data_IF_920565470692
#
_entry.id   IF_920565470692
#
_cell.length_a   1.000
_cell.length_b   1.000
_cell.length_c   1.000
_cell.angle_alpha   90.00
_cell.angle_beta   90.00
_cell.angle_gamma   90.00
#
_symmetry.space_group_name_H-M   'P 1'
#
loop_
_entity.id
_entity.type
_entity.pdbx_description
1 polymer ?
#
# COMPACT_ATOMS: atom_id res chain seq x y z
N UNK A 1 -35.34 26.57 10.06
CA UNK A 1 -34.31 26.75 8.59
C UNK A 1 -33.21 26.37 9.38
N UNK A 2 -32.70 25.17 8.62
CA UNK A 2 -31.10 24.84 8.70
C UNK A 2 -30.52 25.78 7.84
N UNK A 3 -29.66 26.83 8.57
CA UNK A 3 -28.78 27.82 8.26
C UNK A 3 -27.77 26.22 7.55
N UNK A 4 -27.85 26.66 6.04
CA UNK A 4 -26.75 25.54 5.91
C UNK A 4 -25.58 26.34 6.24
N UNK A 5 -24.71 25.30 6.72
CA UNK A 5 -23.50 25.44 7.80
C UNK A 5 -22.22 25.27 6.51
N UNK A 6 -22.34 26.32 5.94
CA UNK A 6 -21.03 26.94 4.57
C UNK A 6 -19.65 25.91 5.60
N UNK A 7 -19.13 24.84 4.62
CA UNK A 7 -17.80 24.59 5.28
C UNK A 7 -16.84 25.50 5.06
N UNK A 8 -15.32 25.42 5.89
CA UNK A 8 -14.46 26.57 5.53
C UNK A 8 -13.55 26.21 4.48
N UNK A 9 -14.18 25.12 3.36
CA UNK A 9 -13.35 24.96 2.16
C UNK A 9 -13.51 24.62 0.82
N UNK A 10 -13.24 25.43 -0.05
CA UNK A 10 -13.90 25.85 -1.61
C UNK A 10 -13.20 25.31 -2.80
N UNK A 11 -13.54 24.82 -3.57
CA UNK A 11 -12.80 24.52 -5.00
C UNK A 11 -12.67 25.90 -5.74
N UNK A 12 -11.22 26.33 -6.12
CA UNK A 12 -10.94 27.35 -6.72
C UNK A 12 -10.65 27.09 -8.42
N UNK A 13 -11.23 27.39 -9.46
CA UNK A 13 -10.98 26.99 -10.38
C UNK A 13 -10.68 28.17 -11.32
N UNK A 14 -9.42 28.33 -12.80
CA UNK A 14 -8.58 29.01 -13.21
C UNK A 14 -8.74 29.08 -14.39
N UNK A 15 -9.01 30.20 -15.34
CA UNK A 15 -9.07 30.20 -16.99
C UNK A 15 -7.57 29.45 -17.40
N UNK A 16 -6.57 29.44 -16.31
CA UNK A 16 -4.98 29.05 -17.13
C UNK A 16 -4.79 28.24 -15.95
N UNK A 17 -4.13 27.03 -16.72
CA UNK A 17 -3.28 25.75 -15.94
C UNK A 17 -2.62 26.01 -15.10
N UNK A 18 -1.42 27.29 -15.77
CA UNK A 18 -0.59 27.98 -15.42
C UNK A 18 -1.05 28.56 -13.82
N UNK A 19 -2.20 29.37 -13.84
CA UNK A 19 -2.48 30.33 -12.94
C UNK A 19 -2.91 29.19 -11.78
N UNK A 20 -3.97 27.82 -11.95
CA UNK A 20 -4.36 26.94 -11.18
C UNK A 20 -2.48 26.33 -10.13
N UNK A 21 -2.03 26.02 -10.86
CA UNK A 21 -0.64 25.29 -10.47
C UNK A 21 0.46 26.62 -9.87
N UNK A 22 0.39 27.58 -9.90
CA UNK A 22 1.20 28.97 -8.96
C UNK A 22 -0.18 28.72 -7.78
N UNK A 23 -1.38 29.34 -8.13
CA UNK A 23 -2.20 29.44 -6.71
C UNK A 23 -1.79 27.75 -5.51
N UNK A 24 -2.31 26.66 -6.58
CA UNK A 24 -1.65 25.44 -5.57
C UNK A 24 -0.38 25.87 -4.89
N UNK A 25 0.74 25.97 -5.25
CA UNK A 25 2.14 26.01 -4.83
C UNK A 25 2.60 27.15 -3.70
N UNK A 26 2.01 28.45 -3.89
CA UNK A 26 2.30 29.65 -3.43
C UNK A 26 1.73 29.50 -1.68
N UNK A 27 2.60 29.90 -0.89
CA UNK A 27 1.91 30.33 0.45
C UNK A 27 1.23 31.81 0.15
N UNK A 28 -0.45 31.47 0.32
CA UNK A 28 -1.62 32.63 0.33
C UNK A 28 -1.71 33.39 1.62
N UNK A 29 -1.01 33.04 3.09
CA UNK A 29 -1.34 33.63 4.16
C UNK A 29 -0.05 33.77 4.65
N UNK A 30 0.24 34.66 5.95
CA UNK A 30 1.56 34.41 6.35
C UNK A 30 1.64 33.52 7.43
N UNK A 31 0.35 32.78 8.29
CA UNK A 31 0.04 31.82 9.24
C UNK A 31 -0.22 30.31 7.99
N UNK A 32 0.80 29.52 8.25
CA UNK A 32 0.38 27.97 7.26
C UNK A 32 -0.21 27.62 7.28
N UNK A 33 -1.26 27.82 8.40
CA UNK A 33 -2.46 26.79 8.86
C UNK A 33 -3.94 27.51 8.68
N UNK A 34 -3.42 28.67 7.69
CA UNK A 34 -4.60 29.39 7.16
C UNK A 34 -4.49 29.38 5.62
N UNK A 35 -5.76 28.93 4.88
CA UNK A 35 -5.28 29.11 3.56
C UNK A 35 -5.14 28.04 2.44
N UNK A 36 -4.57 27.43 3.35
CA UNK A 36 -4.14 26.13 3.13
C UNK A 36 -4.72 25.67 1.33
N UNK A 37 -3.95 25.80 0.22
CA UNK A 37 -3.83 25.23 -0.55
C UNK A 37 -3.50 23.94 -1.21
N UNK A 38 -3.77 23.12 -2.08
CA UNK A 38 -3.36 22.30 -2.61
C UNK A 38 -4.54 21.46 -3.86
N UNK A 39 -3.71 21.03 -4.79
CA UNK A 39 -4.63 20.40 -5.91
C UNK A 39 -5.68 19.45 -5.65
N UNK A 40 -6.63 19.76 -6.39
CA UNK A 40 -7.89 18.94 -6.29
C UNK A 40 -7.58 17.71 -6.81
N UNK A 41 -8.21 16.59 -5.84
CA UNK A 41 -8.41 15.12 -6.66
C UNK A 41 -9.05 15.21 -7.32
N UNK A 42 -9.00 14.21 -8.54
CA UNK A 42 -10.23 14.14 -9.42
C UNK A 42 -11.60 14.15 -8.65
N UNK A 43 -12.80 14.57 -9.56
CA UNK A 43 -14.22 14.33 -8.50
C UNK A 43 -14.54 13.17 -8.15
N UNK A 44 -14.17 11.96 -9.20
CA UNK A 44 -14.60 10.24 -8.79
C UNK A 44 -13.64 10.39 -7.69
N UNK A 45 -12.58 10.56 -7.25
CA UNK A 45 -11.58 10.17 -6.39
C UNK A 45 -11.56 11.04 -5.05
N UNK A 46 -12.07 12.45 -5.35
CA UNK A 46 -12.52 13.34 -3.97
C UNK A 46 -13.74 12.38 -2.69
N UNK A 47 -13.07 12.42 -1.33
CA UNK A 47 -14.10 12.27 -0.42
C UNK A 47 -14.17 13.19 0.04
N UNK A 48 -15.36 13.50 -0.36
CA UNK A 48 -16.62 14.79 0.24
C UNK A 48 -16.85 14.60 1.56
N UNK A 49 -17.14 13.63 2.33
CA UNK A 49 -16.74 13.77 3.59
C UNK A 49 -15.96 14.40 4.50
N UNK A 50 -14.23 13.78 4.07
CA UNK A 50 -13.39 14.47 4.52
C UNK A 50 -13.08 15.67 4.74
N UNK A 51 -13.17 16.48 3.31
CA UNK A 51 -13.40 17.61 2.90
C UNK A 51 -13.40 18.97 4.27
N UNK A 52 -15.35 18.34 4.98
CA UNK A 52 -15.46 19.00 6.38
C UNK A 52 -14.34 19.20 7.54
N UNK A 53 -13.34 18.54 7.87
CA UNK A 53 -12.78 18.21 9.00
C UNK A 53 -11.30 19.05 8.60
N UNK A 54 -11.56 19.87 10.02
CA UNK A 54 -10.62 20.26 10.03
C UNK A 54 -9.25 20.22 10.87
N UNK A 55 -8.21 21.21 10.05
CA UNK A 55 -6.62 20.73 10.10
C UNK A 55 -5.72 20.00 11.65
N UNK A 56 -6.44 20.76 12.73
CA UNK A 56 -6.19 20.28 13.94
C UNK A 56 -6.67 18.83 14.07
N UNK A 57 -7.82 18.61 13.87
CA UNK A 57 -8.68 17.50 14.39
C UNK A 57 -8.11 16.39 13.19
N UNK A 58 -7.53 16.64 12.55
CA UNK A 58 -6.78 15.43 11.43
C UNK A 58 -5.49 15.07 12.02
N UNK A 59 -4.75 16.23 12.81
CA UNK A 59 -3.81 15.96 13.23
C UNK A 59 -3.81 14.67 14.34
N UNK A 60 -4.68 14.89 15.38
CA UNK A 60 -5.20 13.75 16.33
C UNK A 60 -5.50 12.85 15.71
N UNK A 61 -6.47 12.50 14.83
CA UNK A 61 -6.55 11.20 13.59
C UNK A 61 -5.44 10.23 13.24
N UNK A 62 -4.38 11.38 12.99
CA UNK A 62 -2.93 10.39 12.22
C UNK A 62 -2.61 10.07 13.85
N UNK A 63 -2.33 10.49 14.75
CA UNK A 63 -1.92 10.16 15.81
C UNK A 63 -2.79 8.71 16.55
N UNK A 64 -3.53 9.04 16.42
CA UNK A 64 -5.08 7.45 16.62
C UNK A 64 -4.50 6.77 16.17
N UNK A 65 -5.03 6.78 14.58
CA UNK A 65 -4.10 5.72 13.41
C UNK A 65 -3.11 5.08 13.59
N UNK A 66 -1.79 5.94 14.28
CA UNK A 66 -0.50 5.34 14.05
C UNK A 66 -0.51 4.51 15.36
N UNK A 67 -1.15 4.79 16.80
CA UNK A 67 -1.32 4.22 17.85
C UNK A 67 -1.98 2.69 17.51
N UNK A 68 -2.94 2.65 17.08
CA UNK A 68 -3.65 1.60 16.32
C UNK A 68 -3.02 1.06 15.85
N UNK A 69 -2.26 1.22 14.48
CA UNK A 69 -1.51 0.58 14.21
C UNK A 69 -0.71 -0.15 14.71
N UNK A 70 0.42 0.54 15.64
CA UNK A 70 0.99 0.10 16.07
C UNK A 70 0.73 -1.39 17.56
N UNK A 71 -0.44 -0.64 18.33
CA UNK A 71 -1.11 -1.92 19.26
C UNK A 71 -1.69 -3.60 18.24
N UNK A 72 -1.74 -2.87 16.58
CA UNK A 72 -2.37 -4.09 16.04
C UNK A 72 -0.97 -5.00 15.66
N UNK A 73 0.10 -4.16 15.38
CA UNK A 73 1.56 -4.78 15.06
C UNK A 73 2.22 -5.78 16.65
N UNK A 74 1.82 -4.95 17.83
CA UNK A 74 2.15 -5.54 18.42
C UNK A 74 1.28 -6.80 18.76
N UNK A 75 -0.33 -6.85 18.76
CA UNK A 75 -1.08 -7.67 18.72
C UNK A 75 -0.61 -8.69 17.83
N UNK A 76 -0.41 -8.40 16.84
CA UNK A 76 -0.69 -9.28 15.73
C UNK A 76 0.98 -10.40 15.79
N UNK A 77 1.83 -10.16 16.68
CA UNK A 77 3.34 -10.73 16.90
C UNK A 77 2.79 -12.03 17.85
N UNK A 78 1.38 -12.13 18.48
CA UNK A 78 0.97 -13.41 19.01
C UNK A 78 0.88 -14.32 17.99
N UNK A 79 -0.13 -14.46 16.90
CA UNK A 79 -0.63 -15.54 15.75
C UNK A 79 1.23 -15.48 15.26
N UNK A 80 1.75 -14.81 14.34
CA UNK A 80 3.04 -15.12 14.17
C UNK A 80 4.02 -15.89 15.22
N UNK A 81 3.99 -15.60 16.28
CA UNK A 81 4.86 -16.13 17.37
C UNK A 81 4.37 -17.67 17.57
N UNK A 82 3.20 -18.20 17.22
CA UNK A 82 2.42 -19.28 17.73
C UNK A 82 2.63 -20.06 16.12
N UNK A 83 2.35 -19.59 15.28
CA UNK A 83 3.09 -20.23 13.93
C UNK A 83 4.56 -20.63 13.85
N UNK A 84 5.06 -19.84 14.36
CA UNK A 84 6.89 -20.49 13.67
C UNK A 84 7.48 -21.22 15.11
N UNK A 85 6.65 -21.09 16.60
CA UNK A 85 6.55 -22.03 17.44
C UNK A 85 6.30 -23.65 16.45
N UNK A 86 5.14 -23.81 15.71
CA UNK A 86 4.81 -24.72 15.19
C UNK A 86 5.89 -25.02 14.22
N UNK A 87 6.60 -24.37 13.48
CA UNK A 87 7.82 -24.66 12.22
C UNK A 87 9.24 -24.91 13.78
N UNK A 88 9.00 -24.95 14.89
CA UNK A 88 10.46 -25.61 15.77
C UNK A 88 9.84 -26.79 16.51
N UNK A 89 9.09 -27.53 15.63
CA UNK A 89 8.11 -28.71 16.17
C UNK A 89 8.79 -29.39 16.86
N UNK A 90 9.98 -30.18 15.92
CA UNK A 90 11.14 -30.98 16.55
C UNK A 90 11.08 -30.48 18.48
N UNK A 91 11.29 -29.64 18.88
CA UNK A 91 11.43 -29.20 20.44
C UNK A 91 9.84 -29.46 20.94
N UNK A 92 8.82 -29.48 20.24
CA UNK A 92 7.82 -29.44 21.06
C UNK A 92 6.99 -30.85 21.50
N UNK A 93 8.11 -31.97 20.43
CA UNK A 93 7.51 -33.13 20.19
C UNK A 93 7.73 -33.92 21.53
N UNK A 94 8.10 -33.47 22.84
CA UNK A 94 8.32 -33.97 24.06
C UNK A 94 7.10 -33.37 25.26
N UNK A 95 6.24 -32.75 24.35
CA UNK A 95 5.14 -31.95 25.29
C UNK A 95 3.92 -32.29 25.16
N UNK A 96 3.55 -32.58 23.91
CA UNK A 96 2.24 -33.17 23.48
C UNK A 96 1.82 -33.98 22.61
N UNK A 97 0.81 -35.19 23.01
CA UNK A 97 0.79 -36.20 23.02
C UNK A 97 0.24 -36.68 21.29
N UNK A 98 -0.79 -35.61 20.79
CA UNK A 98 -1.46 -35.10 19.70
C UNK A 98 -0.02 -35.54 18.36
N UNK A 99 1.18 -35.07 18.75
CA UNK A 99 2.55 -35.12 17.77
C UNK A 99 2.65 -36.78 17.36
N UNK A 100 2.26 -37.39 17.80
CA UNK A 100 2.76 -38.89 18.11
C UNK A 100 1.95 -39.50 16.96
N UNK A 101 0.29 -39.18 17.05
CA UNK A 101 -0.62 -39.22 15.75
C UNK A 101 0.07 -39.20 14.67
N UNK A 102 0.42 -38.12 14.37
CA UNK A 102 0.56 -37.17 13.09
C UNK A 102 1.96 -37.96 12.40
N UNK A 103 2.60 -39.47 13.06
CA UNK A 103 4.16 -40.35 12.90
C UNK A 103 3.26 -41.37 12.24
N UNK A 104 1.77 -41.67 12.21
CA UNK A 104 1.30 -42.47 11.35
C UNK A 104 1.68 -42.86 9.90
N UNK A 105 1.70 -41.71 9.67
CA UNK A 105 1.29 -41.81 8.53
C UNK A 105 2.58 -41.04 7.48
N UNK A 106 3.24 -41.79 6.58
CA UNK A 106 4.61 -41.05 5.64
C UNK A 106 4.14 -40.05 5.04
N UNK A 107 5.26 -39.47 5.03
CA UNK A 107 4.94 -37.97 3.92
C UNK A 107 4.03 -36.46 5.14
N UNK A 108 3.04 -36.84 5.98
CA UNK A 108 1.69 -36.09 7.00
C UNK A 108 3.14 -35.22 7.62
N UNK A 109 4.16 -35.64 7.66
CA UNK A 109 4.97 -34.41 8.64
C UNK A 109 5.74 -33.51 8.21
N UNK A 110 6.39 -33.32 7.08
CA UNK A 110 6.74 -32.33 6.04
C UNK A 110 5.73 -31.79 5.65
N UNK A 111 4.26 -32.17 5.09
CA UNK A 111 3.42 -30.83 4.99
C UNK A 111 3.06 -30.55 6.33
N UNK A 112 2.76 -30.56 7.18
CA UNK A 112 2.63 -30.47 8.79
C UNK A 112 3.71 -29.06 9.23
N UNK A 113 4.73 -29.46 8.98
CA UNK A 113 6.01 -28.75 9.60
C UNK A 113 6.70 -27.63 8.23
N UNK A 114 6.22 -27.34 7.07
CA UNK A 114 6.26 -26.67 5.92
C UNK A 114 5.37 -26.08 5.50
N UNK A 115 4.59 -26.51 5.16
CA UNK A 115 3.33 -25.67 4.45
C UNK A 115 1.88 -25.42 5.49
N UNK A 116 1.86 -26.09 6.27
CA UNK A 116 1.13 -25.72 7.17
C UNK A 116 1.09 -24.48 8.33
N UNK A 117 2.20 -24.02 8.29
CA UNK A 117 2.22 -22.91 9.05
C UNK A 117 2.35 -21.85 8.10
N UNK A 118 2.58 -21.79 6.59
CA UNK A 118 2.67 -20.86 5.69
C UNK A 118 1.36 -20.57 5.20
N UNK A 119 0.40 -21.35 5.26
CA UNK A 119 -1.11 -21.34 5.21
C UNK A 119 -1.66 -20.63 5.99
N UNK A 120 -1.55 -20.80 7.27
CA UNK A 120 -1.84 -20.45 8.79
C UNK A 120 -1.43 -18.93 8.78
N UNK A 121 -0.40 -18.58 8.48
CA UNK A 121 0.33 -17.03 8.52
C UNK A 121 -0.19 -16.31 7.09
N UNK A 122 -0.70 -17.04 6.18
CA UNK A 122 -1.23 -16.56 4.86
C UNK A 122 -2.85 -16.04 5.47
N UNK A 123 -3.33 -16.67 5.68
CA UNK A 123 -4.77 -16.75 6.48
C UNK A 123 -4.88 -15.29 7.01
N UNK A 124 -4.19 -15.22 8.03
CA UNK A 124 -3.89 -14.20 9.15
C UNK A 124 -3.13 -12.79 8.14
N UNK A 125 -2.79 -12.76 7.05
CA UNK A 125 -1.97 -12.14 6.61
C UNK A 125 -3.10 -11.25 5.68
N UNK A 126 -3.80 -12.40 5.27
CA UNK A 126 -5.10 -11.80 3.76
C UNK A 126 -6.27 -10.49 5.07
N UNK A 127 -6.46 -10.39 6.33
CA UNK A 127 -7.18 -9.99 6.73
C UNK A 127 -6.66 -8.63 6.96
N UNK A 128 -5.06 -8.54 6.85
CA UNK A 128 -4.02 -7.06 7.05
C UNK A 128 -4.62 -6.04 6.04
N UNK A 129 -4.70 -5.82 5.21
CA UNK A 129 -5.19 -4.91 4.09
C UNK A 129 -6.42 -4.47 4.42
N UNK A 130 -7.43 -5.41 4.50
CA UNK A 130 -8.85 -4.71 5.01
C UNK A 130 -9.08 -4.05 6.60
N UNK A 131 -7.84 -4.26 7.21
CA UNK A 131 -7.79 -3.51 8.80
C UNK A 131 -7.29 -2.16 8.41
N UNK A 132 -6.21 -2.21 7.59
CA UNK A 132 -5.16 -1.12 7.25
C UNK A 132 -6.06 0.12 6.38
N UNK A 133 -7.07 -0.52 5.42
CA UNK A 133 -8.17 0.14 4.66
C UNK A 133 -9.18 0.65 5.75
N UNK A 134 -9.38 0.12 6.58
CA UNK A 134 -10.43 0.92 7.85
C UNK A 134 -9.77 1.82 8.24
N UNK A 135 -8.50 1.38 9.00
CA UNK A 135 -7.64 2.68 9.21
C UNK A 135 -7.14 3.64 8.78
N UNK A 136 -6.72 3.63 7.58
CA UNK A 136 -6.89 4.62 6.98
C UNK A 136 -7.94 5.69 6.37
N UNK A 137 -8.84 5.01 6.32
CA UNK A 137 -10.23 5.65 6.32
C UNK A 137 -10.82 7.01 7.54
N UNK A 138 -10.05 6.31 8.52
CA UNK A 138 -10.00 7.35 9.83
C UNK A 138 -9.55 8.08 9.93
N UNK A 139 -8.33 8.48 9.09
CA UNK A 139 -7.12 9.59 9.06
C UNK A 139 -7.65 10.75 8.33
N UNK A 140 -8.80 10.84 7.44
CA UNK A 140 -9.48 12.10 6.96
C UNK A 140 -9.04 12.22 5.75
N UNK A 141 -7.79 11.47 4.85
CA UNK A 141 -7.33 11.76 3.46
C UNK A 141 -8.74 12.35 2.72
N UNK A 142 -8.12 13.13 1.67
CA UNK A 142 -8.96 14.11 0.71
C UNK A 142 -9.39 13.15 -0.38
N UNK A 143 -8.34 12.20 -0.87
CA UNK A 143 -8.98 11.22 -2.08
C UNK A 143 -8.82 10.23 -1.72
N UNK A 144 -9.49 8.84 -2.42
CA UNK A 144 -9.11 7.55 -2.08
C UNK A 144 -8.40 7.09 -2.42
N UNK A 145 -7.34 7.68 -3.76
CA UNK A 145 -6.02 7.32 -4.21
C UNK A 145 -5.07 7.55 -3.23
N UNK A 146 -5.03 8.66 -1.98
CA UNK A 146 -3.85 8.96 -0.96
C UNK A 146 -4.79 7.73 0.28
N UNK A 147 -5.81 7.57 0.29
CA UNK A 147 -6.26 6.83 1.69
C UNK A 147 -5.66 5.34 0.68
N UNK A 148 -5.66 4.65 -0.30
CA UNK A 148 -4.66 3.49 -0.58
C UNK A 148 -3.64 3.43 -0.48
N UNK A 149 -3.40 4.38 -1.15
CA UNK A 149 -1.50 4.42 -1.06
C UNK A 149 -0.92 4.63 0.59
N UNK A 150 -1.35 5.27 1.40
CA UNK A 150 -1.79 5.61 3.17
C UNK A 150 -1.92 3.72 3.47
N UNK A 151 -2.87 3.10 2.96
CA UNK A 151 -2.89 1.75 3.57
C UNK A 151 -2.28 1.04 3.31
N UNK A 152 -1.35 0.98 1.98
CA UNK A 152 -0.32 0.23 1.30
C UNK A 152 0.67 0.13 2.32
N UNK A 153 1.14 1.60 2.22
CA UNK A 153 2.70 2.20 3.22
C UNK A 153 2.79 1.56 4.56
N UNK A 154 0.75 1.55 5.28
CA UNK A 154 0.91 0.93 6.83
C UNK A 154 0.92 -0.86 6.74
N UNK A 155 0.54 -1.53 5.31
CA UNK A 155 0.39 -2.78 4.91
C UNK A 155 2.19 -3.61 5.31
N UNK A 156 3.02 -2.55 4.43
CA UNK A 156 4.46 -2.97 3.77
C UNK A 156 5.15 -2.52 5.43
N UNK A 157 4.56 -1.51 6.27
CA UNK A 157 5.96 -1.83 7.58
C UNK A 157 4.96 -2.72 8.28
N UNK A 158 4.14 -3.41 8.33
CA UNK A 158 2.88 -4.06 9.00
C UNK A 158 3.80 -5.44 8.70
N UNK A 159 4.07 -5.72 7.50
CA UNK A 159 4.90 -7.20 6.93
C UNK A 159 6.47 -6.81 7.10
N UNK A 160 6.71 -5.98 7.30
CA UNK A 160 8.27 -5.75 7.40
C UNK A 160 8.67 -6.05 8.79
N UNK A 161 7.87 -5.37 9.80
CA UNK A 161 7.73 -5.81 11.03
C UNK A 161 7.45 -6.99 11.66
N UNK A 162 6.52 -7.70 11.25
CA UNK A 162 5.39 -8.82 11.99
C UNK A 162 5.89 -9.78 10.77
N UNK A 163 5.79 -9.81 10.02
CA UNK A 163 6.39 -11.26 8.81
C UNK A 163 7.76 -11.15 8.80
N UNK A 164 8.41 -10.47 8.62
CA UNK A 164 9.85 -10.41 8.65
C UNK A 164 10.79 -10.59 9.95
N UNK A 165 10.65 -9.36 10.35
CA UNK A 165 11.52 -9.31 12.12
C UNK A 165 10.90 -10.57 13.01
N UNK A 166 9.72 -10.30 13.35
CA UNK A 166 9.53 -10.88 14.31
C UNK A 166 9.30 -12.61 14.22
N UNK A 167 9.31 -12.96 12.74
CA UNK A 167 9.41 -14.23 12.40
C UNK A 167 10.92 -14.78 12.79
N UNK A 168 11.93 -13.83 11.94
CA UNK A 168 13.49 -13.99 12.67
C UNK A 168 13.43 -14.18 13.94
N UNK A 169 13.10 -13.09 14.78
CA UNK A 169 13.09 -12.83 16.47
C UNK A 169 13.05 -14.13 17.21
N UNK A 170 11.47 -14.54 16.47
CA UNK A 170 10.27 -15.59 17.55
C UNK A 170 10.98 -17.04 17.00
N UNK A 171 12.21 -16.56 16.92
CA UNK A 171 12.97 -18.45 17.46
C UNK A 171 13.29 -18.75 19.04
N UNK A 172 14.27 -19.32 19.17
CA UNK A 172 15.18 -19.72 20.14
C UNK A 172 15.91 -18.60 20.86
N UNK A 173 15.66 -17.51 20.02
CA UNK A 173 16.49 -16.14 20.31
C UNK A 173 15.91 -14.82 20.90
N UNK A 174 14.77 -15.09 21.46
CA UNK A 174 13.60 -14.07 22.29
C UNK A 174 14.49 -13.90 23.75
N UNK A 175 15.29 -15.22 24.08
CA UNK A 175 16.83 -14.70 25.34
C UNK A 175 17.76 -14.12 24.87
N UNK A 176 17.76 -14.03 23.92
CA UNK A 176 18.92 -13.27 23.35
C UNK A 176 18.54 -11.96 23.25
N UNK A 177 17.39 -11.63 23.10
CA UNK A 177 17.27 -9.74 23.14
C UNK A 177 17.65 -9.14 24.71
N UNK A 178 17.16 -9.75 25.51
CA UNK A 178 17.71 -9.97 26.76
C UNK A 178 19.52 -9.19 26.88
N UNK A 179 20.32 -9.92 26.40
CA UNK A 179 21.69 -9.77 25.88
C UNK A 179 22.11 -9.11 24.91
N UNK A 180 21.58 -8.20 23.98
CA UNK A 180 21.73 -7.88 22.68
C UNK A 180 21.42 -6.21 23.31
N UNK A 181 20.85 -5.64 23.92
CA UNK A 181 20.99 -4.44 24.38
C UNK A 181 22.12 -3.69 24.91
N UNK A 182 23.05 -5.27 25.32
CA UNK A 182 24.29 -4.48 26.38
C UNK A 182 25.73 -4.36 24.90
N UNK A 183 25.46 -5.08 24.04
CA UNK A 183 26.63 -4.81 22.96
C UNK A 183 25.72 -4.56 21.72
N UNK A 184 25.82 -3.26 21.00
CA UNK A 184 25.01 -2.92 19.90
C UNK A 184 26.17 -3.36 18.42
N UNK A 185 27.06 -3.54 18.18
CA UNK A 185 28.07 -3.64 17.69
C UNK A 185 27.80 -5.19 17.03
N UNK A 186 27.25 -6.26 17.72
CA UNK A 186 26.93 -7.74 17.36
C UNK A 186 25.72 -7.84 16.55
N UNK A 187 24.73 -6.56 16.37
CA UNK A 187 23.34 -6.81 16.26
C UNK A 187 23.88 -7.57 14.88
N UNK A 188 23.94 -6.56 13.84
CA UNK A 188 23.90 -7.25 12.48
C UNK A 188 24.56 -8.84 12.43
N UNK A 189 25.58 -9.29 13.16
CA UNK A 189 25.91 -10.52 13.13
C UNK A 189 25.18 -11.41 14.19
N UNK A 190 24.29 -11.00 14.71
CA UNK A 190 22.90 -11.98 15.41
C UNK A 190 22.03 -12.01 14.19
N UNK A 191 21.51 -10.90 13.23
CA UNK A 191 20.22 -10.24 12.56
C UNK A 191 20.77 -11.60 11.81
N UNK A 192 21.62 -11.97 10.92
CA UNK A 192 22.23 -12.42 9.91
C UNK A 192 22.17 -13.72 9.96
N UNK A 193 22.93 -14.57 11.98
CA UNK A 193 22.48 -15.87 11.47
C UNK A 193 21.41 -16.39 11.46
N UNK A 194 20.27 -15.42 12.41
CA UNK A 194 18.79 -15.52 12.44
C UNK A 194 18.11 -15.61 11.33
N UNK A 195 18.46 -14.67 10.30
CA UNK A 195 18.08 -14.81 8.79
C UNK A 195 18.41 -16.21 8.35
N UNK A 196 19.47 -16.16 8.17
CA UNK A 196 19.98 -17.58 7.96
C UNK A 196 19.50 -19.30 8.47
N UNK A 197 19.40 -19.02 9.94
CA UNK A 197 18.76 -20.11 10.38
C UNK A 197 17.28 -20.46 10.13
N UNK A 198 16.58 -19.52 9.33
CA UNK A 198 15.04 -19.34 9.04
C UNK A 198 14.78 -19.29 7.90
N UNK A 199 15.87 -19.57 7.09
CA UNK A 199 15.92 -19.62 5.31
C UNK A 199 14.89 -20.37 4.89
N UNK A 200 14.49 -21.75 5.43
CA UNK A 200 13.94 -22.80 5.22
C UNK A 200 12.42 -22.01 4.86
N UNK A 201 12.06 -21.27 5.91
CA UNK A 201 10.24 -20.70 6.18
C UNK A 201 9.98 -20.06 5.15
N UNK A 202 11.23 -18.74 5.13
CA UNK A 202 10.93 -17.81 3.88
C UNK A 202 10.66 -18.54 2.32
N UNK A 203 11.79 -19.68 2.24
CA UNK A 203 11.30 -20.36 0.96
C UNK A 203 10.61 -21.03 0.26
N UNK A 204 10.09 -21.59 1.71
CA UNK A 204 8.51 -22.56 2.14
C UNK A 204 7.67 -21.32 1.37
N UNK A 205 7.90 -20.57 2.52
CA UNK A 205 6.69 -18.89 1.86
C UNK A 205 6.40 -18.79 0.72
N UNK A 206 7.80 -18.21 0.40
CA UNK A 206 7.50 -17.95 -0.68
C UNK A 206 7.37 -18.51 -2.02
N UNK A 207 7.09 -19.73 -2.28
CA UNK A 207 6.93 -21.09 -2.82
C UNK A 207 5.36 -20.98 -2.62
N UNK A 208 4.63 -20.69 -1.60
CA UNK A 208 3.18 -21.04 -1.21
C UNK A 208 2.73 -19.90 -1.44
N UNK A 209 3.43 -18.62 -1.30
CA UNK A 209 2.42 -17.43 -1.39
C UNK A 209 2.33 -17.32 -2.98
N UNK A 210 3.80 -16.83 -3.10
CA UNK A 210 4.14 -16.65 -4.89
C UNK A 210 3.56 -17.45 -6.11
N UNK A 211 3.82 -18.86 -5.65
CA UNK A 211 3.40 -19.55 -6.68
C UNK A 211 1.75 -19.92 -6.95
N UNK A 212 1.22 -20.45 -5.32
CA UNK A 212 0.17 -20.85 -5.31
C UNK A 212 -0.93 -19.26 -5.12
N UNK A 213 -0.68 -18.64 -5.31
CA UNK A 213 -1.43 -17.62 -4.48
C UNK A 213 -1.87 -16.55 -6.07
N UNK A 214 -0.50 -16.33 -7.07
CA UNK A 214 -0.54 -16.13 -7.98
C UNK A 214 -1.81 -17.03 -8.93
N UNK A 215 -1.69 -18.38 -8.72
CA UNK A 215 -2.53 -19.07 -9.23
C UNK A 215 -3.47 -19.24 -9.09
N UNK A 216 -4.01 -18.80 -8.05
CA UNK A 216 -5.61 -18.83 -7.46
C UNK A 216 -6.11 -17.21 -7.70
N UNK A 217 -4.82 -16.25 -8.05
CA UNK A 217 -5.74 -15.14 -8.09
C UNK A 217 -6.03 -14.60 -9.81
N UNK A 218 -5.01 -15.54 -10.94
CA UNK A 218 -5.25 -15.71 -12.52
C UNK A 218 -6.69 -16.42 -12.50
N UNK A 219 -7.35 -17.68 -11.37
CA UNK A 219 -8.57 -18.41 -11.55
C UNK A 219 -9.55 -17.15 -11.24
N UNK A 220 -8.56 -16.20 -10.28
CA UNK A 220 -10.01 -15.50 -9.88
C UNK A 220 -11.32 -16.31 -9.27
N UNK A 221 -10.74 -17.13 -8.09
CA UNK A 221 -11.87 -17.91 -7.66
C UNK A 221 -12.85 -16.90 -6.84
N UNK A 222 -12.09 -15.85 -6.03
CA UNK A 222 -13.29 -15.20 -5.58
C UNK A 222 -14.68 -15.07 -6.37
N UNK A 223 -14.36 -14.12 -7.88
CA UNK A 223 -15.59 -13.49 -8.10
C UNK A 223 -15.93 -14.91 -9.26
N UNK A 224 -15.17 -15.84 -9.20
CA UNK A 224 -15.52 -17.27 -9.97
C UNK A 224 -16.84 -17.34 -9.01
N UNK A 225 -16.29 -17.50 -8.04
CA UNK A 225 -17.44 -18.25 -7.02
C UNK A 225 -18.65 -17.15 -6.84
N UNK A 226 -18.53 -15.80 -6.01
CA UNK A 226 -19.43 -14.83 -6.28
C UNK A 226 -20.02 -15.08 -7.40
N UNK A 227 -19.81 -14.89 -8.67
CA UNK A 227 -20.90 -15.18 -9.98
C UNK A 227 -21.60 -16.34 -10.06
N UNK A 228 -21.17 -17.56 -9.55
CA UNK A 228 -21.29 -18.81 -9.75
C UNK A 228 -23.28 -18.78 -8.65
N UNK A 229 -22.47 -18.21 -7.21
CA UNK A 229 -23.63 -18.18 -6.41
C UNK A 229 -24.70 -17.11 -6.76
N UNK A 230 -24.10 -16.17 -7.24
CA UNK A 230 -25.06 -14.45 -7.98
C UNK A 230 -26.25 -15.50 -9.14
N UNK A 231 -25.60 -15.96 -9.95
CA UNK A 231 -26.36 -16.82 -11.08
C UNK A 231 -27.05 -17.82 -10.77
N UNK A 232 -26.63 -18.54 -9.83
CA UNK A 232 -27.59 -19.77 -8.90
C UNK A 232 -28.64 -19.08 -8.00
N UNK A 233 -28.78 -18.24 -7.25
CA UNK A 233 -29.39 -17.14 -6.57
C UNK A 233 -30.36 -16.46 -7.39
N UNK A 234 -29.83 -15.40 -8.50
CA UNK A 234 -30.56 -14.82 -9.60
C UNK A 234 -30.17 -15.15 -10.77
N UNK A 235 -31.65 -15.94 -11.68
CA UNK A 235 -31.00 -16.40 -12.82
C UNK A 235 -31.14 -15.25 -13.80
N UNK A 236 -30.33 -14.86 -14.05
CA UNK A 236 -29.80 -13.66 -15.06
C UNK A 236 -28.30 -13.69 -15.70
N UNK A 237 -28.41 -14.43 -15.99
CA UNK A 237 -27.13 -14.47 -17.08
C UNK A 237 -26.46 -13.09 -18.00
N UNK A 238 -25.36 -12.82 -17.14
CA UNK A 238 -25.08 -11.47 -17.56
C UNK A 238 -23.59 -11.87 -19.07
N UNK A 239 -23.77 -11.89 -20.32
CA UNK A 239 -23.34 -12.33 -20.94
C UNK A 239 -22.30 -10.84 -21.56
N UNK A 240 -21.16 -10.77 -21.52
CA UNK A 240 -20.64 -9.79 -21.92
C UNK A 240 -19.68 -8.84 -20.72
N UNK A 241 -19.16 -9.59 -19.49
CA UNK A 241 -18.20 -9.08 -18.54
C UNK A 241 -16.54 -9.51 -18.76
N UNK A 242 -16.00 -10.05 -19.77
CA UNK A 242 -14.57 -10.32 -20.17
C UNK A 242 -13.58 -9.70 -20.07
N UNK A 243 -14.57 -8.16 -20.42
CA UNK A 243 -13.56 -7.45 -20.95
C UNK A 243 -13.05 -6.00 -19.91
N UNK A 244 -13.96 -5.99 -19.12
CA UNK A 244 -13.82 -4.94 -17.83
C UNK A 244 -13.72 -5.87 -16.85
N UNK A 245 -12.81 -6.48 -16.14
CA UNK A 245 -12.92 -6.94 -14.74
C UNK A 245 -12.12 -5.93 -13.81
N UNK A 246 -11.22 -5.51 -14.18
CA UNK A 246 -10.93 -3.92 -13.27
C UNK A 246 -10.93 -2.73 -13.92
N UNK A 247 -11.98 -2.01 -13.90
CA UNK A 247 -12.26 -0.54 -14.14
C UNK A 247 -11.38 0.14 -13.19
N UNK A 248 -10.69 1.19 -13.61
CA UNK A 248 -9.65 2.32 -13.51
C UNK A 248 -10.37 3.32 -12.94
N UNK A 249 -10.90 2.92 -11.79
CA UNK A 249 -12.11 3.77 -11.09
C UNK A 249 -11.38 5.58 -10.81
N UNK A 250 -9.77 5.75 -11.04
CA UNK A 250 -9.21 6.76 -10.23
C UNK A 250 -7.53 7.13 -11.60
N UNK A 251 -7.28 8.07 -11.96
CA UNK A 251 -6.06 8.17 -12.05
C UNK A 251 -5.36 9.12 -11.42
N UNK A 252 -3.90 7.97 -10.83
CA UNK A 252 -2.95 8.92 -9.70
C UNK A 252 -1.40 9.18 -10.57
N UNK A 253 -1.54 9.09 -12.07
CA UNK A 253 -0.59 9.70 -12.95
C UNK A 253 0.54 9.65 -12.20
N UNK A 254 0.59 8.22 -11.53
CA UNK A 254 2.47 7.73 -11.09
C UNK A 254 2.41 8.17 -9.67
N UNK A 255 1.74 8.95 -9.04
CA UNK A 255 1.95 9.33 -7.72
C UNK A 255 2.63 8.57 -6.51
N UNK A 256 1.93 6.85 -7.18
CA UNK A 256 2.37 5.75 -5.94
C UNK A 256 3.99 5.26 -5.93
N UNK A 257 4.74 5.85 -7.07
CA UNK A 257 5.57 5.46 -7.95
C UNK A 257 6.92 6.09 -6.67
N UNK A 258 7.18 7.11 -5.75
CA UNK A 258 8.55 7.29 -4.97
C UNK A 258 8.17 6.13 -3.63
N UNK A 259 6.58 5.88 -3.29
CA UNK A 259 6.66 5.05 -2.45
C UNK A 259 7.12 3.41 -3.20
N UNK A 260 7.38 2.97 -3.80
CA UNK A 260 7.38 1.93 -4.37
C UNK A 260 9.02 1.91 -4.11
N UNK A 261 9.81 2.79 -4.63
CA UNK A 261 10.94 3.31 -5.01
C UNK A 261 11.97 3.12 -3.54
N UNK A 262 10.85 3.87 -2.88
CA UNK A 262 11.24 4.16 -1.33
C UNK A 262 11.01 2.00 -0.22
N UNK A 263 9.76 1.61 -0.64
CA UNK A 263 10.33 -0.02 -0.16
C UNK A 263 11.46 -0.88 -0.73
N UNK A 264 11.63 -0.77 -2.73
CA UNK A 264 13.19 -1.29 -2.84
C UNK A 264 14.08 -0.78 -2.23
N UNK A 265 14.23 0.55 -1.43
CA UNK A 265 15.53 1.07 -1.08
C UNK A 265 15.55 0.29 0.08
N UNK A 266 14.60 0.72 0.93
CA UNK A 266 14.70 0.09 2.48
C UNK A 266 14.60 -1.62 2.50
N UNK A 267 14.19 -2.37 1.52
CA UNK A 267 14.82 -3.94 1.41
C UNK A 267 15.85 -4.53 0.61
N UNK A 268 16.66 -3.04 -0.10
CA UNK A 268 17.91 -3.54 -0.41
C UNK A 268 18.89 -2.97 0.36
N UNK A 269 18.74 -2.16 1.54
CA UNK A 269 19.50 -1.77 2.45
C UNK A 269 19.46 -2.11 3.47
N UNK A 270 18.28 -3.21 3.81
CA UNK A 270 18.31 -4.29 4.46
C UNK A 270 19.33 -5.24 4.34
N UNK A 271 19.20 -6.15 3.13
CA UNK A 271 19.94 -7.08 2.71
C UNK A 271 21.02 -6.84 2.72
N UNK A 272 21.57 -5.58 1.99
CA UNK A 272 23.61 -5.19 3.11
C UNK A 272 23.60 -5.15 4.35
N UNK A 273 22.56 -5.33 5.27
CA UNK A 273 23.23 -4.98 6.48
C UNK A 273 23.14 -6.29 6.60
N UNK A 274 22.84 -7.34 6.64
CA UNK A 274 22.15 -8.18 6.69
C UNK A 274 23.14 -9.28 6.32
N UNK A 275 23.83 -8.90 4.77
CA UNK A 275 24.97 -9.76 4.14
C UNK A 275 26.37 -9.39 4.83
N UNK A 276 26.44 -8.11 5.09
CA UNK A 276 27.76 -7.60 5.75
C UNK A 276 27.50 -8.13 7.54
N UNK A 277 26.46 -8.49 7.91
CA UNK A 277 26.80 -9.15 9.18
C UNK A 277 26.90 -10.95 8.65
N UNK A 278 26.87 -11.09 7.93
CA UNK A 278 26.79 -13.13 7.55
C UNK A 278 28.38 -13.17 7.30
N UNK A 279 28.83 -11.93 6.06
CA UNK A 279 29.84 -11.96 6.10
C UNK A 279 31.66 -11.71 7.51
N UNK A 280 30.60 -10.94 7.98
CA UNK A 280 31.05 -10.68 9.39
C UNK A 280 31.21 -12.23 10.22
N UNK A 281 30.69 -12.67 10.41
CA UNK A 281 30.58 -14.60 10.99
C UNK A 281 31.55 -14.90 10.17
N UNK A 282 31.13 -15.14 8.72
CA UNK A 282 32.03 -16.61 7.96
C UNK A 282 33.75 -16.01 7.82
N UNK A 283 33.71 -15.04 8.89
CA UNK A 283 35.48 -14.27 8.90
C UNK A 283 36.05 -14.20 7.40
N UNK A 284 35.31 -13.51 6.81
CA UNK A 284 35.85 -13.39 4.98
C UNK A 284 35.79 -11.95 5.38
N UNK A 285 36.90 -11.02 5.89
CA UNK A 285 37.00 -9.41 5.87
C UNK A 285 36.84 -9.14 4.81
N UNK A 286 37.53 -9.52 3.46
CA UNK A 286 37.61 -8.77 1.81
C UNK A 286 36.15 -8.62 1.78
N UNK A 287 34.83 -9.84 1.96
CA UNK A 287 33.88 -9.45 1.87
C UNK A 287 32.92 -8.47 2.40
N UNK A 288 32.83 -8.81 3.66
CA UNK A 288 32.43 -7.68 4.50
C UNK A 288 32.90 -6.03 4.34
N UNK A 289 34.33 -5.86 3.90
CA UNK A 289 35.02 -4.59 3.66
C UNK A 289 33.91 -4.25 2.30
N UNK A 290 33.77 -5.31 1.41
CA UNK A 290 34.07 -4.72 0.02
C UNK A 290 32.14 -4.41 0.02
N UNK A 291 31.40 -4.93 1.08
CA UNK A 291 29.88 -4.51 1.52
C UNK A 291 29.23 -2.94 1.77
N UNK A 292 30.83 -2.45 2.09
CA UNK A 292 30.34 -1.17 3.36
C UNK A 292 30.04 0.32 2.60
N UNK A 293 31.02 -0.03 1.14
CA UNK A 293 31.17 1.21 0.11
C UNK A 293 29.80 0.94 -1.08
N UNK A 294 29.09 -0.41 -1.02
CA UNK A 294 27.78 -0.73 -1.97
C UNK A 294 26.57 0.21 -0.94
N UNK A 295 26.58 0.15 0.62
CA UNK A 295 25.54 0.43 1.34
C UNK A 295 26.10 2.11 1.22
N UNK A 296 26.95 2.67 1.18
CA UNK A 296 27.06 3.73 1.43
C UNK A 296 26.60 4.37 -0.37
N UNK A 297 26.75 3.92 -1.10
CA UNK A 297 26.60 3.97 -2.79
C UNK A 297 25.23 4.63 -2.88
N UNK A 298 24.52 3.23 -2.05
CA UNK A 298 23.13 3.21 -2.07
C UNK A 298 22.04 4.15 -1.18
N UNK A 299 22.85 4.50 -0.42
CA UNK A 299 22.52 6.20 0.42
C UNK A 299 22.59 7.45 -0.81
N UNK A 300 23.64 7.39 -0.77
CA UNK A 300 23.82 8.23 -1.80
C UNK A 300 23.42 8.15 -2.94
N UNK A 301 23.09 7.38 -3.73
CA UNK A 301 22.14 7.29 -4.59
C UNK A 301 20.47 7.32 -4.48
N UNK A 302 20.29 6.75 -3.35
CA UNK A 302 18.60 7.52 -3.08
C UNK A 302 18.53 8.89 -2.57
N UNK A 303 19.51 9.59 -2.03
CA UNK A 303 19.20 10.88 -1.95
C UNK A 303 19.94 11.87 -2.68
N UNK A 304 20.54 11.29 -4.48
CA UNK A 304 20.38 11.74 -5.40
C UNK A 304 18.93 11.68 -5.90
N UNK A 305 18.47 10.69 -6.29
CA UNK A 305 17.09 10.23 -6.62
C UNK A 305 16.14 11.32 -6.03
N UNK A 306 15.93 11.74 -4.64
CA UNK A 306 15.20 12.45 -4.00
C UNK A 306 15.25 13.98 -4.51
N UNK A 307 16.59 14.08 -4.38
CA UNK A 307 16.87 15.85 -4.91
C UNK A 307 16.43 15.84 -6.42
N UNK A 308 16.82 14.80 -6.87
CA UNK A 308 16.65 14.96 -8.36
C UNK A 308 15.26 15.24 -9.22
N UNK A 309 14.49 13.82 -8.77
CA UNK A 309 13.35 13.11 -8.97
C UNK A 309 12.55 13.27 -8.26
N UNK A 310 12.70 13.21 -6.81
CA UNK A 310 11.24 13.62 -6.34
C UNK A 310 10.17 14.71 -6.72
N UNK A 311 10.62 15.79 -6.77
CA UNK A 311 10.10 16.90 -6.98
C UNK A 311 8.82 16.98 -7.77
N UNK A 312 9.32 16.02 -9.28
CA UNK A 312 8.56 15.50 -10.42
C UNK A 312 7.25 15.28 -9.84
N UNK A 313 7.64 14.54 -8.89
CA UNK A 313 6.26 14.18 -8.57
C UNK A 313 4.75 14.56 -7.44
N UNK A 314 5.28 15.50 -7.40
CA UNK A 314 4.89 16.21 -6.46
C UNK A 314 3.92 17.57 -7.15
N UNK A 315 5.05 17.90 -7.54
CA UNK A 315 5.04 19.77 -8.33
C UNK A 315 4.71 19.62 -9.41
N UNK A 316 3.91 20.77 -10.10
CA UNK A 316 3.62 19.94 -11.99
C UNK A 316 4.46 21.36 -12.70
N UNK A 317 5.12 20.72 -13.78
CA UNK A 317 6.27 21.82 -14.04
C UNK A 317 5.37 23.15 -15.09
N UNK A 318 5.80 24.30 -14.47
CA UNK A 318 5.34 25.51 -15.06
C UNK A 318 5.26 25.22 -16.38
N UNK A 319 6.44 24.85 -17.27
CA UNK A 319 6.60 24.78 -18.27
C UNK A 319 5.44 24.25 -19.48
N UNK A 320 5.10 22.63 -18.49
CA UNK A 320 4.05 21.80 -18.97
C UNK A 320 2.66 22.36 -19.14
N UNK A 321 2.65 23.20 -18.06
CA UNK A 321 1.21 23.78 -17.98
C UNK A 321 1.27 24.96 -18.77
N UNK A 322 1.89 25.30 -19.25
CA UNK A 322 2.25 26.96 -20.47
C UNK A 322 1.59 26.27 -21.35
N UNK A 323 2.73 25.04 -21.69
CA UNK A 323 2.70 24.20 -23.46
C UNK A 323 1.23 23.84 -23.20
N UNK A 324 0.20 23.53 -22.36
CA UNK A 324 -1.20 22.96 -22.69
C UNK A 324 -1.66 23.84 -22.42
N UNK A 325 -1.66 25.22 -22.19
CA UNK A 325 -2.79 26.63 -22.29
C UNK A 325 -2.75 26.59 -23.70
N UNK A 326 -1.61 27.18 -24.37
CA UNK A 326 -1.40 27.48 -25.34
C UNK A 326 -1.92 26.52 -26.80
N UNK A 327 -2.05 25.54 -26.31
CA UNK A 327 -2.51 24.26 -27.11
C UNK A 327 -3.77 24.75 -26.67
N UNK A 328 -4.59 24.87 -26.02
CA UNK A 328 -6.24 24.70 -25.43
C UNK A 328 -6.36 26.11 -26.33
N UNK A 329 -5.55 27.13 -25.87
CA UNK A 329 -5.77 28.21 -26.75
C UNK A 329 -6.14 28.44 -28.51
N UNK A 330 -4.91 27.78 -29.08
CA UNK A 330 -5.22 27.10 -30.23
C UNK A 330 -5.95 26.17 -30.64
N UNK A 331 -7.02 25.57 -30.24
CA UNK A 331 -8.36 24.71 -30.48
C UNK A 331 -9.25 25.58 -29.79
N UNK A 332 -9.18 26.79 -29.39
CA UNK A 332 -10.30 27.34 -29.04
C UNK A 332 -11.10 27.18 -27.48
N UNK A 333 -10.90 25.96 -26.87
CA UNK A 333 -11.42 25.50 -25.57
C UNK A 333 -11.51 26.15 -24.40
N UNK A 334 -12.10 27.63 -24.52
CA UNK A 334 -11.84 28.58 -23.67
C UNK A 334 -12.99 28.14 -22.74
N UNK A 335 -13.93 28.57 -22.78
CA UNK A 335 -15.16 28.66 -22.05
C UNK A 335 -16.15 27.79 -21.45
N UNK A 336 -16.02 26.77 -22.56
CA UNK A 336 -17.23 25.64 -22.33
C UNK A 336 -16.36 24.56 -21.46
N UNK A 337 -15.19 25.02 -20.86
CA UNK A 337 -14.39 23.89 -20.47
C UNK A 337 -14.51 24.48 -18.87
N UNK A 338 -14.51 25.80 -18.75
CA UNK A 338 -14.53 26.54 -17.05
C UNK A 338 -15.80 26.15 -16.55
N UNK A 339 -17.07 25.91 -16.95
CA UNK A 339 -18.23 25.58 -16.93
C UNK A 339 -18.66 23.76 -16.52
N UNK A 340 -17.64 23.55 -17.40
CA UNK A 340 -17.62 21.88 -17.28
C UNK A 340 -17.16 21.70 -16.01
N UNK A 341 -15.71 22.43 -15.82
CA UNK A 341 -15.14 22.36 -14.38
C UNK A 341 -15.61 22.51 -13.10
N UNK A 342 -16.26 23.22 -13.25
CA UNK A 342 -17.19 23.94 -12.18
C UNK A 342 -18.50 22.86 -11.83
N UNK A 343 -19.37 22.45 -12.93
CA UNK A 343 -20.24 21.25 -12.57
C UNK A 343 -19.44 19.95 -12.36
N UNK A 344 -18.43 19.82 -12.45
CA UNK A 344 -17.44 18.50 -11.83
C UNK A 344 -17.15 18.48 -10.81
N UNK A 345 -17.01 19.69 -9.82
CA UNK A 345 -16.85 19.37 -8.67
C UNK A 345 -18.09 19.58 -7.79
N UNK A 346 -19.23 19.64 -8.40
CA UNK A 346 -20.79 19.08 -7.69
C UNK A 346 -21.27 17.71 -7.40
N UNK A 347 -21.23 17.94 -5.95
CA UNK A 347 -21.47 16.42 -5.32
C UNK A 347 -22.87 15.59 -5.71
N UNK A 348 -22.69 14.15 -5.76
CA UNK A 348 -23.85 13.42 -6.39
C UNK A 348 -25.41 14.08 -5.94
N UNK A 349 -25.38 14.32 -4.77
CA UNK A 349 -26.69 15.07 -4.35
C UNK A 349 -27.10 16.24 -4.35
N UNK A 350 -26.21 17.21 -5.10
CA UNK A 350 -26.80 18.24 -5.44
C UNK A 350 -26.25 19.11 -7.06
N UNK A 351 -26.39 17.43 -7.65
CA UNK A 351 -26.62 17.31 -9.52
C UNK A 351 -28.26 17.94 -9.49
N UNK A 352 -28.97 18.12 -9.89
CA UNK A 352 -30.03 18.52 -10.70
C UNK A 352 -30.75 16.51 -11.37
N UNK A 353 -31.62 16.61 -10.66
CA UNK A 353 -32.01 14.76 -11.30
C UNK A 353 -32.24 15.23 -12.72
N UNK A 354 -31.57 15.06 -13.75
CA UNK A 354 -31.27 15.26 -14.67
C UNK A 354 -32.36 13.79 -14.75
N UNK A 355 -33.23 13.16 -15.16
CA UNK A 355 -34.00 11.85 -15.46
C UNK A 355 -34.45 12.13 -17.22
N UNK A 356 -32.96 11.62 -17.88
CA UNK A 356 -32.72 11.60 -18.93
C UNK A 356 -31.89 10.08 -19.16
N UNK A 357 -33.27 9.30 -19.73
CA UNK A 357 -32.92 8.09 -20.02
C UNK A 357 -32.34 8.88 -21.69
N UNK A 358 -30.68 8.73 -21.70
CA UNK A 358 -29.95 8.78 -22.65
C UNK A 358 -30.21 7.18 -23.10
N UNK A 359 -31.30 6.45 -23.74
CA UNK A 359 -31.10 5.74 -25.14
C UNK A 359 -30.12 5.97 -25.97
N UNK A 360 -29.70 4.49 -25.48
CA UNK A 360 -28.60 3.77 -26.56
C UNK A 360 -28.40 4.43 -27.91
N UNK A 361 -27.04 5.50 -28.15
CA UNK A 361 -26.69 5.40 -29.48
C UNK A 361 -24.96 5.74 -29.62
N UNK A 362 -24.97 4.23 -29.49
CA UNK A 362 -23.54 3.37 -29.87
C UNK A 362 -24.34 2.93 -31.58
N UNK A 363 -23.92 3.92 -32.08
CA UNK A 363 -24.51 4.08 -33.87
C UNK A 363 -23.27 2.84 -34.37
N UNK A 364 -23.20 1.70 -34.67
CA UNK A 364 -21.81 1.45 -35.45
C UNK A 364 -21.63 2.08 -36.62
N UNK A 365 -19.97 1.99 -36.76
CA UNK A 365 -19.21 2.52 -37.80
C UNK A 365 -18.91 0.84 -38.42
N UNK A 366 -20.15 0.80 -39.81
CA UNK A 366 -20.04 0.33 -40.53
C UNK A 366 -20.29 0.71 -41.68
N UNK A 367 -19.59 1.20 -43.01
CA UNK A 367 -19.63 2.26 -43.71
C UNK A 367 -20.01 0.42 -44.55
N UNK A 368 -20.75 -0.01 -45.48
CA UNK A 368 -20.58 -0.84 -46.59
C UNK A 368 -20.16 0.17 -47.75
N UNK A 369 -18.90 -1.02 -48.78
CA UNK A 369 -18.89 -0.69 -49.70
C UNK A 369 -18.19 -2.21 -50.20
#
# INVERSE_FOLDING_TARGET
MLKQKELPVAFVSFKSQLDAAQAAEMQQHVNPLSLVTAYAPEPTDAIWTNLAIPLCRIAVYKLGVFIAAFLLTVFFTIPVTAVQGIVQFEKIKRWFPLARAVQLIPGLNSVVTGYLPSMVLNGFIYLIPFAMLGMASFEGCIAKSQKEIKACNMVFYFLLGNVFFVSILSGSLLHQIGESFTHPKDIPSRLASAVSAQSDFFITYILTDGMSGFSLEVLQFGLLTWQFLKAHSVGHMYINQMEDVYEITYDTCGQYWPNIHHYIFVSVTLMQITMLGLFGLKSKPGASFATVPLLVLTILFNEYCKVRFLPIFHHRPVQVAMENDEFNEAEGMREGDMDRAISAYKPSWMRPENFSLDSSSVQPLVSSA
#
